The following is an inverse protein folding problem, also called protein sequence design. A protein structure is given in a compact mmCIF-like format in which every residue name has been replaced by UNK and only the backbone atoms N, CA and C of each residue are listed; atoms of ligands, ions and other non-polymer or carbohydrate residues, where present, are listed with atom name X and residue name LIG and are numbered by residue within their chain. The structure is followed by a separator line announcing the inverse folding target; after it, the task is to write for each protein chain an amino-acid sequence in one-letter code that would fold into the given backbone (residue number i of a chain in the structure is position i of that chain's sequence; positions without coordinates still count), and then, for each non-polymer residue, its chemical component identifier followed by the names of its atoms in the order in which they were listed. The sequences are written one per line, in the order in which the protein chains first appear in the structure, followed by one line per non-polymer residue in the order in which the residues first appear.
data_IF_767202789040
#
_entry.id   IF_767202789040
#
_cell.length_a   1.000
_cell.length_b   1.000
_cell.length_c   1.000
_cell.angle_alpha   90.00
_cell.angle_beta   90.00
_cell.angle_gamma   90.00
#
_symmetry.space_group_name_H-M   'P 1'
#
loop_
_entity.id
_entity.type
_entity.pdbx_description
1 polymer ?
#
# COMPACT_ATOMS: atom_id res chain seq x y z
N UNK A 1 5.18 4.16 -8.56
CA UNK A 1 4.96 6.10 -9.56
C UNK A 1 3.77 6.13 -10.74
N UNK A 2 4.03 5.42 -11.47
CA UNK A 2 3.09 5.78 -12.69
C UNK A 2 1.56 5.94 -12.26
N UNK A 3 1.17 4.89 -11.43
CA UNK A 3 -0.50 5.00 -10.66
C UNK A 3 -0.82 6.36 -9.76
N UNK A 4 0.03 6.79 -8.88
CA UNK A 4 -0.09 8.18 -7.74
C UNK A 4 1.22 8.72 -8.13
N UNK A 5 2.13 8.82 -8.97
CA UNK A 5 3.24 9.71 -9.10
C UNK A 5 4.43 8.83 -7.67
N UNK A 6 4.09 8.65 -6.90
CA UNK A 6 4.79 8.12 -5.62
C UNK A 6 5.64 8.82 -5.43
N UNK A 7 7.08 8.63 -5.00
CA UNK A 7 8.36 9.33 -4.59
C UNK A 7 8.52 10.27 -5.50
N UNK A 8 8.69 10.36 -6.79
CA UNK A 8 9.02 11.53 -7.83
C UNK A 8 8.11 12.72 -7.62
N UNK A 9 6.72 12.84 -7.05
CA UNK A 9 5.88 13.42 -6.82
C UNK A 9 5.56 14.11 -5.15
N UNK A 10 6.71 13.46 -4.43
CA UNK A 10 6.82 13.57 -3.05
C UNK A 10 7.31 15.38 -2.83
N UNK A 11 6.51 16.15 -2.17
CA UNK A 11 7.05 17.14 -1.83
C UNK A 11 8.77 18.00 -1.74
N UNK A 12 8.95 18.64 -2.32
CA UNK A 12 8.80 19.89 -3.06
C UNK A 12 8.08 19.47 -4.65
N UNK A 13 8.36 18.37 -4.93
CA UNK A 13 7.87 17.81 -6.39
C UNK A 13 8.69 18.65 -7.37
N UNK A 14 9.69 19.14 -8.04
CA UNK A 14 10.25 20.03 -8.60
C UNK A 14 10.24 20.13 -10.43
N UNK A 15 10.10 18.68 -10.51
CA UNK A 15 9.75 17.98 -11.84
C UNK A 15 8.86 17.71 -12.49
N UNK A 16 7.82 18.55 -11.24
CA UNK A 16 5.95 17.95 -11.71
C UNK A 16 5.73 17.08 -11.99
N UNK A 17 6.10 15.75 -11.31
CA UNK A 17 6.01 14.16 -11.32
C UNK A 17 4.46 14.38 -10.97
N UNK A 18 3.72 13.39 -12.04
CA UNK A 18 2.20 13.51 -11.70
C UNK A 18 1.99 11.61 -11.98
N UNK A 19 0.97 11.35 -11.83
CA UNK A 19 0.02 10.32 -11.79
C UNK A 19 -0.64 9.82 -13.80
N UNK A 20 -0.63 8.75 -14.10
CA UNK A 20 -1.20 8.22 -15.76
C UNK A 20 -2.49 8.83 -15.47
N UNK A 21 -2.98 8.59 -14.60
CA UNK A 21 -4.69 9.35 -14.62
C UNK A 21 -4.92 10.57 -14.55
N UNK A 22 -3.92 11.95 -13.61
CA UNK A 22 -4.11 13.12 -13.90
C UNK A 22 -3.49 13.54 -15.02
N UNK A 23 -2.45 12.90 -16.16
CA UNK A 23 -2.27 13.40 -17.43
C UNK A 23 -2.98 12.82 -18.50
N UNK A 24 -4.30 11.95 -18.30
CA UNK A 24 -5.51 11.40 -19.30
C UNK A 24 -6.39 12.21 -19.30
N UNK A 25 -6.51 12.65 -17.41
CA UNK A 25 -7.60 13.74 -17.46
C UNK A 25 -7.47 15.06 -17.67
N UNK A 26 -6.15 15.28 -18.04
CA UNK A 26 -5.77 16.70 -18.70
C UNK A 26 -5.85 16.77 -19.64
N UNK A 27 -5.19 15.70 -20.69
CA UNK A 27 -5.81 16.00 -22.20
C UNK A 27 -7.08 15.08 -22.73
N UNK A 28 -8.07 15.11 -21.62
CA UNK A 28 -9.35 14.85 -21.74
C UNK A 28 -9.13 13.25 -22.30
N UNK A 29 -8.60 12.53 -22.41
CA UNK A 29 -8.68 10.96 -22.82
C UNK A 29 -9.05 10.01 -21.66
N UNK A 30 -10.56 9.94 -22.05
CA UNK A 30 -11.22 8.61 -21.60
C UNK A 30 -11.08 7.55 -21.65
N UNK A 31 -10.25 7.01 -21.43
CA UNK A 31 -9.35 4.83 -21.10
C UNK A 31 -9.80 4.72 -19.80
N UNK A 32 -9.83 3.32 -19.87
CA UNK A 32 -9.75 2.35 -18.85
C UNK A 32 -8.42 2.54 -18.16
N UNK A 33 -8.62 2.61 -16.82
CA UNK A 33 -7.02 2.36 -15.69
C UNK A 33 -7.46 1.68 -15.48
N UNK A 34 -6.31 0.99 -14.82
CA UNK A 34 -5.99 -0.27 -13.77
C UNK A 34 -4.74 0.13 -12.89
N UNK A 35 -4.71 0.70 -11.75
CA UNK A 35 -3.66 0.96 -11.10
C UNK A 35 -2.79 -0.54 -10.37
N UNK A 36 -1.96 -0.74 -10.61
CA UNK A 36 -0.84 -1.64 -10.02
C UNK A 36 0.00 -0.95 -9.12
N UNK A 37 -0.16 -0.52 -8.28
CA UNK A 37 0.49 0.35 -7.49
C UNK A 37 1.37 -0.59 -6.35
N UNK A 38 2.72 -0.49 -5.78
CA UNK A 38 4.02 -0.59 -5.17
C UNK A 38 5.15 -0.05 -5.91
N UNK A 39 6.10 -0.05 -4.34
CA UNK A 39 7.49 0.15 -4.69
C UNK A 39 8.61 -0.41 -4.35
N UNK A 40 8.80 -1.21 -5.52
CA UNK A 40 8.25 -1.63 -6.77
C UNK A 40 6.60 -2.40 -6.49
N UNK A 41 5.67 -2.89 -7.12
CA UNK A 41 4.72 -3.71 -7.03
C UNK A 41 5.26 -4.91 -7.27
N UNK A 42 4.84 -5.76 -6.23
CA UNK A 42 4.75 -7.00 -6.40
C UNK A 42 4.76 -7.92 -7.89
N UNK A 43 5.74 -9.26 -8.26
CA UNK A 43 5.88 -9.65 -9.38
C UNK A 43 4.59 -10.12 -10.00
N UNK A 44 3.89 -10.91 -9.15
CA UNK A 44 2.70 -11.35 -9.20
C UNK A 44 1.41 -10.50 -9.47
N UNK A 45 1.24 -9.45 -8.67
CA UNK A 45 0.26 -8.21 -8.77
C UNK A 45 0.35 -7.92 -10.36
N UNK A 46 1.49 -7.80 -11.08
CA UNK A 46 1.77 -7.59 -12.38
C UNK A 46 1.19 -8.54 -13.30
N UNK A 47 1.63 -9.47 -13.10
CA UNK A 47 1.51 -11.14 -14.03
C UNK A 47 0.41 -11.01 -13.92
N UNK A 48 -0.78 -11.16 -12.91
CA UNK A 48 -1.93 -11.38 -12.39
C UNK A 48 -2.44 -10.40 -13.47
N UNK A 49 -2.85 -9.50 -12.95
CA UNK A 49 -3.66 -8.50 -13.69
C UNK A 49 -3.27 -8.25 -15.12
N UNK A 50 -2.51 -8.55 -15.87
CA UNK A 50 -2.15 -9.14 -16.83
C UNK A 50 -3.01 -10.44 -17.59
N UNK A 51 -2.39 -11.03 -17.15
CA UNK A 51 -3.72 -12.89 -17.00
C UNK A 51 -4.49 -12.60 -16.54
N UNK A 52 -5.34 -12.01 -16.03
CA UNK A 52 -6.81 -11.50 -15.56
C UNK A 52 -7.70 -10.67 -16.65
N UNK A 53 -7.22 -9.60 -17.14
CA UNK A 53 -7.08 -9.04 -18.73
C UNK A 53 -6.86 -9.72 -19.87
N UNK A 54 -6.10 -11.25 -19.86
CA UNK A 54 -5.91 -11.45 -21.07
C UNK A 54 -7.25 -12.59 -21.09
N UNK A 55 -7.40 -13.36 -19.99
CA UNK A 55 -8.76 -14.80 -19.78
C UNK A 55 -9.66 -14.08 -20.21
N UNK A 56 -10.12 -12.70 -19.45
CA UNK A 56 -11.28 -12.11 -18.73
C UNK A 56 -11.86 -10.61 -19.70
N UNK A 57 -11.22 -10.09 -20.40
CA UNK A 57 -11.10 -8.91 -20.55
C UNK A 57 -10.83 -7.96 -19.27
N UNK A 58 -11.52 -6.41 -20.11
CA UNK A 58 -11.03 -5.58 -18.19
C UNK A 58 -12.18 -5.55 -16.99
N UNK A 59 -11.07 -4.97 -16.13
CA UNK A 59 -12.30 -5.60 -15.10
C UNK A 59 -13.20 -4.59 -14.66
N UNK A 60 -14.80 -5.51 -13.75
CA UNK A 60 -15.85 -4.51 -13.72
C UNK A 60 -15.53 -3.85 -12.85
N UNK A 61 -16.62 -2.49 -12.68
CA UNK A 61 -16.23 -1.94 -11.31
C UNK A 61 -16.55 -2.19 -10.02
N UNK A 62 -16.56 -3.22 -9.95
CA UNK A 62 -16.71 -3.99 -8.66
C UNK A 62 -15.80 -4.54 -8.17
N UNK A 63 -14.59 -4.92 -9.50
CA UNK A 63 -13.51 -5.85 -9.33
C UNK A 63 -12.28 -4.47 -8.55
N UNK A 64 -12.58 -3.38 -9.06
CA UNK A 64 -11.67 -2.40 -8.33
C UNK A 64 -12.08 -1.59 -7.22
N UNK A 65 -10.82 -1.24 -6.76
CA UNK A 65 -11.18 -0.27 -5.18
C UNK A 65 -11.44 0.65 -6.06
N UNK A 66 -11.44 1.98 -4.92
CA UNK A 66 -11.95 3.94 -5.86
C UNK A 66 -10.77 4.13 -6.28
N UNK A 67 -9.38 3.52 -5.65
CA UNK A 67 -8.19 3.61 -6.28
C UNK A 67 -8.04 3.69 -7.51
N UNK A 68 -9.04 2.58 -8.31
CA UNK A 68 -9.06 1.99 -9.48
C UNK A 68 -7.70 0.52 -9.15
N UNK A 69 -7.83 0.01 -8.26
CA UNK A 69 -7.16 -0.88 -7.74
C UNK A 69 -7.35 -2.54 -7.91
N UNK A 70 -6.77 -3.52 -8.17
CA UNK A 70 -7.83 -4.99 -8.27
C UNK A 70 -7.95 -5.46 -7.20
N UNK A 71 -8.99 -5.71 -6.68
CA UNK A 71 -9.58 -6.17 -5.06
C UNK A 71 -8.63 -7.58 -5.11
N UNK A 72 -8.61 -8.16 -5.67
CA UNK A 72 -7.60 -9.56 -5.46
C UNK A 72 -6.25 -9.42 -4.57
N UNK A 73 -6.24 -8.01 -4.92
CA UNK A 73 -4.64 -7.67 -4.37
C UNK A 73 -4.30 -6.58 -3.29
N UNK A 74 -5.35 -6.02 -3.51
CA UNK A 74 -5.77 -4.48 -2.57
C UNK A 74 -7.10 -4.59 -1.94
N UNK A 75 -7.50 -5.68 -1.75
CA UNK A 75 -9.13 -5.77 -1.19
C UNK A 75 -8.73 -5.55 0.29
N UNK A 76 -8.09 -5.86 1.20
CA UNK A 76 -7.67 -5.61 2.47
C UNK A 76 -6.49 -5.03 3.08
N UNK A 77 -6.62 -4.34 4.35
CA UNK A 77 -5.57 -3.84 5.28
C UNK A 77 -4.42 -5.06 5.05
N UNK A 78 -3.18 -4.55 4.71
CA UNK A 78 -2.35 -5.42 5.45
C UNK A 78 -2.11 -5.85 7.06
N UNK A 79 -2.94 -4.64 7.90
CA UNK A 79 -3.30 -4.90 9.27
C UNK A 79 -3.80 -6.68 9.71
N UNK A 80 -5.02 -6.30 8.81
CA UNK A 80 -5.95 -7.27 9.26
C UNK A 80 -5.54 -8.41 8.54
N UNK A 81 -4.28 -8.87 7.86
CA UNK A 81 -4.02 -10.13 7.55
C UNK A 81 -2.57 -10.21 8.39
N UNK A 82 -1.73 -9.57 9.22
CA UNK A 82 -0.88 -9.31 9.43
C UNK A 82 -0.41 -10.60 10.70
N UNK A 83 0.41 -11.03 10.44
CA UNK A 83 0.51 -12.33 11.64
C UNK A 83 0.99 -11.95 13.24
N UNK A 84 1.31 -10.48 13.46
CA UNK A 84 1.51 -10.08 14.41
C UNK A 84 0.63 -8.78 15.04
N UNK A 85 -0.58 -9.30 14.35
CA UNK A 85 -2.17 -8.83 15.07
C UNK A 85 -2.35 -9.03 16.25
N UNK A 86 -1.97 -10.21 16.52
CA UNK A 86 -2.40 -10.52 18.03
C UNK A 86 -1.20 -9.64 18.65
N UNK A 87 -0.03 -8.89 18.71
CA UNK A 87 0.35 -8.39 19.27
C UNK A 87 0.42 -7.42 19.26
N UNK A 88 -0.22 -6.70 18.61
CA UNK A 88 -1.07 -5.13 18.19
C UNK A 88 -2.15 -5.06 19.27
N UNK A 89 -3.08 -6.15 19.41
CA UNK A 89 -4.15 -6.62 20.14
C UNK A 89 -3.82 -6.54 21.79
N UNK A 90 -2.36 -7.12 22.28
CA UNK A 90 -2.71 -7.16 23.20
C UNK A 90 -1.26 -5.81 24.17
N UNK A 91 -1.36 -4.99 23.17
CA UNK A 91 -0.37 -4.10 23.68
C UNK A 91 1.31 -4.43 23.51
N UNK A 92 1.81 -5.57 22.86
CA UNK A 92 3.27 -6.20 22.74
C UNK A 92 3.80 -5.06 21.56
N UNK A 93 4.69 -4.14 21.43
CA UNK A 93 5.57 -3.42 20.99
C UNK A 93 6.49 -3.88 20.72
N UNK A 94 7.37 -3.87 19.52
CA UNK A 94 8.80 -4.01 19.62
C UNK A 94 9.69 -2.55 19.56
N UNK A 95 10.70 -2.70 20.36
CA UNK A 95 11.42 -1.66 20.61
C UNK A 95 12.13 -1.50 19.42
N UNK A 96 12.84 -2.24 19.11
CA UNK A 96 13.27 -1.92 17.89
C UNK A 96 13.32 -2.78 16.14
N UNK A 97 13.84 -2.31 15.31
CA UNK A 97 13.74 -3.27 13.96
C UNK A 97 14.39 -4.72 14.13
N UNK A 98 13.59 -5.79 14.01
CA UNK A 98 13.87 -7.09 13.71
C UNK A 98 13.76 -7.58 15.24
N UNK A 99 12.85 -7.40 16.72
CA UNK A 99 12.15 -7.74 17.61
C UNK A 99 11.08 -8.22 17.46
N UNK A 100 10.57 -9.37 18.11
CA UNK A 100 9.86 -9.94 18.38
C UNK A 100 8.52 -8.15 19.06
N UNK A 101 7.27 -8.88 18.36
CA UNK A 101 6.11 -7.94 18.78
C UNK A 101 5.61 -7.00 17.75
N UNK A 102 4.91 -6.06 18.08
CA UNK A 102 4.25 -5.38 16.77
C UNK A 102 5.00 -4.13 16.43
N UNK A 103 4.83 -3.86 14.84
CA UNK A 103 6.22 -2.48 14.55
C UNK A 103 5.40 -1.09 14.60
N UNK A 104 3.93 -1.30 15.08
CA UNK A 104 3.46 0.08 14.94
C UNK A 104 3.52 1.09 15.86
N UNK A 105 4.45 1.12 16.92
CA UNK A 105 5.51 1.99 17.82
C UNK A 105 6.34 2.65 17.02
N UNK A 106 7.23 2.22 16.15
CA UNK A 106 8.49 1.80 15.15
C UNK A 106 7.52 1.86 13.63
N UNK A 107 6.39 3.04 13.44
CA UNK A 107 5.89 3.64 12.14
C UNK A 107 5.24 2.70 11.29
N UNK A 108 4.85 2.08 11.69
CA UNK A 108 4.28 0.27 10.57
C UNK A 108 2.98 0.96 10.19
N UNK A 109 3.22 1.31 8.82
CA UNK A 109 2.04 1.63 8.24
C UNK A 109 1.08 0.60 7.48
N UNK A 110 1.01 -0.35 8.14
CA UNK A 110 0.04 -1.51 7.78
C UNK A 110 -1.10 -1.00 8.42
N UNK A 111 -2.02 -0.29 9.00
CA UNK A 111 -3.10 0.03 9.34
C UNK A 111 -3.95 0.85 8.29
N UNK A 112 -3.17 1.13 7.48
CA UNK A 112 -3.55 2.20 6.28
C UNK A 112 -3.31 1.62 4.98
N UNK A 113 -2.51 1.10 4.42
CA UNK A 113 -1.92 0.14 3.58
C UNK A 113 -3.06 -1.03 2.92
N UNK A 114 -3.32 -0.47 1.65
CA UNK A 114 -4.09 -2.33 0.84
C UNK A 114 -2.71 -2.88 0.42
N UNK A 115 -2.94 -4.08 0.94
CA UNK A 115 -2.39 -5.21 -0.06
C UNK A 115 -2.07 -6.63 0.58
N UNK A 116 -1.75 -7.73 0.04
CA UNK A 116 -1.83 -9.07 0.47
C UNK A 116 -0.33 -9.29 0.50
N UNK A 117 0.47 -8.70 1.08
CA UNK A 117 1.84 -8.63 1.57
C UNK A 117 2.04 -9.84 2.31
N UNK A 118 1.13 -9.92 3.31
CA UNK A 118 1.64 -10.54 4.74
C UNK A 118 0.94 -12.36 4.16
N UNK A 119 0.22 -12.07 3.12
CA UNK A 119 -0.52 -13.55 2.52
C UNK A 119 0.06 -14.20 1.48
N UNK A 120 0.81 -13.25 0.77
CA UNK A 120 1.41 -13.94 -0.23
C UNK A 120 3.17 -14.17 -0.56
N UNK A 121 3.49 -13.51 0.68
CA UNK A 121 4.64 -12.81 0.89
C UNK A 121 5.35 -12.54 -0.60
N UNK A 122 7.00 -12.39 -0.88
CA UNK A 122 7.80 -11.65 -1.76
C UNK A 122 8.68 -12.90 -1.96
N UNK A 123 9.04 -12.66 -3.43
CA UNK A 123 9.87 -13.64 -3.94
C UNK A 123 10.08 -14.79 -3.91
N UNK A 124 8.98 -15.70 -4.42
CA UNK A 124 8.53 -16.70 -4.45
C UNK A 124 8.49 -17.62 -3.01
N UNK A 125 7.46 -16.39 -2.14
CA UNK A 125 6.37 -17.07 -0.74
C UNK A 125 7.81 -16.75 0.26
N UNK A 126 8.90 -16.35 0.02
CA UNK A 126 10.16 -16.30 0.92
C UNK A 126 10.05 -15.31 2.24
N UNK A 127 9.45 -13.69 1.81
CA UNK A 127 9.40 -13.02 2.80
C UNK A 127 8.80 -12.11 2.86
N UNK A 128 8.34 -10.83 3.15
CA UNK A 128 7.43 -9.56 3.10
C UNK A 128 8.32 -8.77 4.40
N UNK A 129 7.93 -6.91 4.41
CA UNK A 129 8.83 -6.53 4.74
C UNK A 129 8.72 -6.71 6.49
N UNK A 130 7.08 -6.87 7.06
CA UNK A 130 7.10 -7.03 8.46
C UNK A 130 7.31 -8.42 9.25
N UNK A 131 7.53 -9.48 8.03
CA UNK A 131 8.14 -10.60 8.22
C UNK A 131 9.51 -10.58 8.83
N UNK A 132 10.33 -9.54 7.59
CA UNK A 132 11.89 -9.04 7.89
C UNK A 132 12.06 -8.08 8.90
N UNK A 133 11.29 -7.81 9.45
CA UNK A 133 11.72 -6.69 10.92
C UNK A 133 11.20 -5.53 10.33
N UNK A 134 10.73 -5.17 9.27
CA UNK A 134 10.88 -3.73 8.78
C UNK A 134 9.53 -3.27 8.72
N UNK A 135 9.35 -1.83 9.46
CA UNK A 135 7.74 -1.28 9.13
C UNK A 135 7.30 -1.41 8.02
N UNK A 136 6.14 -1.40 7.63
CA UNK A 136 5.21 -1.44 6.19
C UNK A 136 5.52 0.17 6.26
N UNK A 137 5.91 0.97 5.38
CA UNK A 137 5.80 2.26 4.67
C UNK A 137 4.70 2.74 3.74
N UNK A 138 3.63 1.68 3.62
CA UNK A 138 2.37 2.23 2.92
C UNK A 138 2.78 2.19 1.07
N UNK A 139 3.58 1.91 0.53
CA UNK A 139 4.30 2.23 -0.76
C UNK A 139 3.43 1.63 -1.71
N UNK A 140 1.68 1.25 -1.59
CA UNK A 140 0.90 0.86 -2.55
C UNK A 140 -0.23 1.86 -2.66
N UNK A 141 0.21 2.96 -1.35
CA UNK A 141 -0.97 4.17 -1.30
C UNK A 141 -1.21 4.95 -2.29
N UNK A 142 -1.91 5.64 -2.38
CA UNK A 142 -2.16 7.59 -3.14
C UNK A 142 -1.17 8.26 -1.93
N UNK A 143 -1.47 8.24 -0.77
CA UNK A 143 -0.72 8.99 0.31
C UNK A 143 0.56 9.22 0.15
N UNK A 144 1.69 7.62 -0.43
CA UNK A 144 2.99 7.50 -0.19
C UNK A 144 3.69 8.83 -1.78
N UNK A 145 4.55 9.32 -0.58
CA UNK A 145 5.19 9.02 0.60
C UNK A 145 4.86 10.32 1.36
N UNK A 146 4.12 11.61 0.79
CA UNK A 146 4.22 12.58 1.85
C UNK A 146 3.18 12.77 3.10
N UNK A 147 2.32 12.22 3.00
CA UNK A 147 1.42 11.58 4.27
C UNK A 147 1.44 10.74 5.11
N UNK A 148 2.59 9.62 4.93
CA UNK A 148 3.17 8.14 5.68
C UNK A 148 4.61 8.68 6.22
N UNK A 149 5.12 9.81 5.94
CA UNK A 149 5.98 10.57 6.55
C UNK A 149 6.30 11.38 7.89
N UNK A 150 7.28 10.95 8.80
CA UNK A 150 8.44 10.29 9.06
C UNK A 150 7.63 9.01 8.85
N UNK A 151 8.44 8.12 8.04
CA UNK A 151 8.51 6.47 7.83
C UNK A 151 8.73 5.85 9.02
N UNK A 152 9.50 6.54 10.31
CA UNK A 152 9.86 5.25 11.47
C UNK A 152 9.27 5.63 12.43
N UNK A 153 8.34 6.56 12.01
CA UNK A 153 7.24 7.12 13.07
C UNK A 153 5.50 7.09 13.30
N UNK A 154 5.48 5.97 14.06
CA UNK A 154 4.01 6.15 14.61
C UNK A 154 3.37 6.96 13.52
N UNK A 155 1.98 6.98 13.36
CA UNK A 155 0.81 8.62 12.97
C UNK A 155 0.36 9.20 14.69
N UNK A 156 0.28 10.13 14.74
CA UNK A 156 -0.20 10.47 16.24
C UNK A 156 -1.77 10.37 15.65
N UNK A 157 -2.55 10.66 16.51
CA UNK A 157 -4.53 10.78 16.38
C UNK A 157 -4.79 11.59 15.70
N UNK A 158 -4.14 13.01 15.65
CA UNK A 158 -4.78 13.70 14.20
C UNK A 158 -4.62 13.45 13.29
N UNK A 159 -3.28 12.82 12.38
CA UNK A 159 -2.94 11.80 11.14
C UNK A 159 -3.66 10.88 11.43
N UNK A 160 -3.84 10.23 12.21
CA UNK A 160 -5.00 8.79 11.98
C UNK A 160 -6.81 9.13 11.66
N UNK A 161 -7.00 10.02 12.33
CA UNK A 161 -8.19 10.64 12.49
C UNK A 161 -8.50 10.70 10.44
N UNK A 162 -7.47 11.49 10.02
CA UNK A 162 -7.88 11.50 8.58
C UNK A 162 -7.69 10.41 7.44
N UNK A 163 -7.49 9.40 8.20
CA UNK A 163 -7.49 8.01 7.65
C UNK A 163 -8.60 7.34 7.73
N UNK A 164 -9.42 8.10 9.11
CA UNK A 164 -10.84 6.96 9.71
C UNK A 164 -10.39 5.92 10.16
N UNK A 165 -8.98 5.59 10.12
CA UNK A 165 -8.50 4.16 11.03
C UNK A 165 -9.15 4.67 12.88
N UNK A 166 -9.34 3.56 13.49
CA UNK A 166 -10.20 3.37 14.43
C UNK A 166 -8.91 2.81 15.41
N UNK A 167 -8.04 2.60 16.29
CA UNK A 167 -7.02 2.59 16.76
C UNK A 167 -7.16 1.53 18.25
N UNK A 168 -8.56 1.78 18.29
CA UNK A 168 -9.54 0.75 19.47
C UNK A 168 -10.92 0.87 19.12
#
# INVERSE_FOLDING_TARGET
CASFGGIPSGEPNPTGARSVREVLEQNGISKPLINVPGCPPHPDWLVGTIAMVLLKGLPEPDDLDPALRPKAFYGKLIHDNCPRRAYFDSGQFAGHPGEPGCLYELGCKGPMTYADCPLRLWNNGANWCVGAGAPCIGCTEPTFPDRLQPIFEKLDETRLERFKIRTR
#
